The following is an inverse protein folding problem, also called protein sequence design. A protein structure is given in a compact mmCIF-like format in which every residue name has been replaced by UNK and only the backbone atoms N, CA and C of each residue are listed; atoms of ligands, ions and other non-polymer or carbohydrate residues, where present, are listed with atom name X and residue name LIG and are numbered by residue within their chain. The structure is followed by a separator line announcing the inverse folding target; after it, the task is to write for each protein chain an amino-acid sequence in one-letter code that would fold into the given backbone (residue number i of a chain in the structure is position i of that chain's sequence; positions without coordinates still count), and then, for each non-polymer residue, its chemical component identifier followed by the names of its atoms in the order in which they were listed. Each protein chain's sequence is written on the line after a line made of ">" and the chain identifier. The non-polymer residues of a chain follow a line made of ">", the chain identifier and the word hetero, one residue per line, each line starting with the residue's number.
data_IF_768477125362
#
_entry.id   IF_768477125362
#
_cell.length_a   1.000
_cell.length_b   1.000
_cell.length_c   1.000
_cell.angle_alpha   90.00
_cell.angle_beta   90.00
_cell.angle_gamma   90.00
#
_symmetry.space_group_name_H-M   'P 1'
#
loop_
_entity.id
_entity.type
_entity.pdbx_description
1 polymer ?
#
# COMPACT_ATOMS: atom_id res chain seq x y z
N UNK A 1 -83.09 -30.08 -57.66
CA UNK A 1 -82.70 -29.25 -56.81
C UNK A 1 -82.72 -30.07 -55.61
N UNK A 2 -81.12 -29.86 -54.77
CA UNK A 2 -80.18 -30.68 -53.79
C UNK A 2 -78.51 -30.51 -53.71
N UNK A 3 -78.75 -29.80 -52.49
CA UNK A 3 -77.20 -29.33 -53.43
C UNK A 3 -75.82 -30.48 -52.98
N UNK A 4 -74.74 -30.33 -53.90
CA UNK A 4 -73.72 -31.46 -53.71
C UNK A 4 -73.08 -31.01 -52.83
N UNK A 5 -73.24 -32.20 -51.23
CA UNK A 5 -72.33 -31.83 -50.17
C UNK A 5 -70.84 -32.11 -50.16
N UNK A 6 -70.00 -31.14 -50.37
CA UNK A 6 -68.57 -31.04 -50.47
C UNK A 6 -67.90 -31.71 -48.72
N UNK A 7 -67.20 -32.82 -49.00
CA UNK A 7 -66.37 -32.91 -47.87
C UNK A 7 -65.60 -32.55 -47.26
N UNK A 8 -65.70 -32.56 -46.00
CA UNK A 8 -64.94 -31.54 -44.47
C UNK A 8 -63.31 -31.72 -45.16
N UNK A 9 -62.82 -30.31 -45.94
CA UNK A 9 -61.23 -29.89 -45.80
C UNK A 9 -60.47 -30.39 -44.31
N UNK A 10 -59.83 -30.99 -43.95
CA UNK A 10 -59.22 -30.99 -42.66
C UNK A 10 -57.91 -30.35 -42.80
N UNK A 11 -57.67 -29.52 -42.16
CA UNK A 11 -55.96 -28.93 -42.29
C UNK A 11 -55.38 -29.64 -41.46
N UNK A 12 -54.39 -29.84 -41.84
CA UNK A 12 -53.42 -31.01 -40.73
C UNK A 12 -52.17 -29.38 -40.93
N UNK A 13 -52.08 -29.17 -39.68
CA UNK A 13 -51.09 -28.07 -39.52
C UNK A 13 -50.11 -29.25 -38.50
N UNK A 14 -48.72 -29.47 -39.50
CA UNK A 14 -47.51 -30.25 -38.81
C UNK A 14 -46.93 -29.03 -37.48
N UNK A 15 -47.20 -29.46 -36.74
CA UNK A 15 -46.31 -28.04 -36.06
C UNK A 15 -44.93 -28.72 -36.13
N UNK A 16 -43.77 -28.00 -36.55
CA UNK A 16 -42.42 -28.23 -36.58
C UNK A 16 -42.15 -27.64 -35.28
N UNK A 17 -41.98 -28.53 -34.82
CA UNK A 17 -41.27 -28.13 -33.40
C UNK A 17 -40.34 -26.90 -32.86
N UNK A 18 -41.01 -25.56 -32.87
CA UNK A 18 -40.37 -24.80 -32.20
C UNK A 18 -39.45 -24.89 -31.30
N UNK A 19 -37.85 -25.41 -31.77
CA UNK A 19 -37.19 -25.10 -30.74
C UNK A 19 -37.04 -23.71 -30.33
N UNK A 20 -36.90 -23.79 -28.86
CA UNK A 20 -37.69 -22.57 -28.04
C UNK A 20 -35.91 -22.37 -27.74
N UNK A 21 -35.48 -21.06 -28.66
CA UNK A 21 -34.09 -20.52 -28.66
C UNK A 21 -33.43 -20.45 -27.20
N UNK A 22 -33.20 -21.10 -26.32
CA UNK A 22 -32.70 -20.65 -25.09
C UNK A 22 -31.93 -19.54 -24.72
N UNK A 23 -32.46 -17.94 -24.63
CA UNK A 23 -31.03 -17.32 -24.68
C UNK A 23 -29.87 -17.32 -23.04
N UNK A 24 -29.07 -17.33 -23.28
CA UNK A 24 -27.91 -17.34 -22.37
C UNK A 24 -28.80 -16.51 -21.08
N UNK A 25 -28.76 -16.74 -19.67
CA UNK A 25 -29.16 -15.61 -18.72
C UNK A 25 -27.96 -14.76 -18.42
N UNK A 26 -29.00 -13.74 -17.75
CA UNK A 26 -27.33 -12.89 -17.56
C UNK A 26 -26.28 -13.68 -16.08
N UNK A 27 -25.38 -13.75 -16.20
CA UNK A 27 -24.72 -14.81 -15.35
C UNK A 27 -24.29 -13.71 -14.30
N UNK A 28 -23.62 -14.27 -12.92
CA UNK A 28 -23.39 -13.24 -12.02
C UNK A 28 -21.99 -14.05 -11.45
N UNK A 29 -21.01 -13.51 -10.42
CA UNK A 29 -19.77 -13.45 -10.48
C UNK A 29 -20.08 -13.79 -8.57
N UNK A 30 -19.72 -14.87 -8.38
CA UNK A 30 -19.59 -15.31 -7.03
C UNK A 30 -18.32 -15.24 -6.14
N UNK A 31 -17.98 -14.71 -4.91
CA UNK A 31 -16.65 -14.41 -4.24
C UNK A 31 -16.55 -15.16 -3.18
N UNK A 32 -15.16 -15.96 -3.02
CA UNK A 32 -15.01 -16.45 -1.73
C UNK A 32 -14.75 -15.45 -0.81
N UNK A 33 -14.02 -14.04 -0.99
CA UNK A 33 -13.75 -13.06 -0.25
C UNK A 33 -13.54 -12.10 -1.35
N UNK A 34 -14.08 -10.98 -0.92
CA UNK A 34 -14.02 -9.78 -1.56
C UNK A 34 -12.65 -8.57 -1.26
N UNK A 35 -12.29 -9.01 -0.02
CA UNK A 35 -11.17 -8.33 0.93
C UNK A 35 -9.96 -9.00 0.44
N UNK A 36 -9.49 -9.90 0.09
CA UNK A 36 -8.01 -10.35 0.64
C UNK A 36 -6.65 -9.21 0.76
N UNK A 37 -6.10 -10.02 1.51
CA UNK A 37 -4.65 -9.69 2.20
C UNK A 37 -3.37 -9.88 1.11
N UNK A 38 -2.93 -9.00 0.13
CA UNK A 38 -2.07 -8.97 -0.12
C UNK A 38 -0.96 -10.26 -0.20
N UNK A 39 -0.86 -11.00 -0.90
CA UNK A 39 0.41 -12.25 -1.30
C UNK A 39 -0.05 -13.13 -0.33
N UNK A 40 -0.77 -13.02 0.67
CA UNK A 40 -1.47 -14.16 1.71
C UNK A 40 -2.52 -14.68 0.81
N UNK A 41 -3.66 -14.68 1.07
CA UNK A 41 -4.86 -14.99 1.03
C UNK A 41 -5.08 -15.37 -0.96
N UNK A 42 -6.06 -17.12 -0.47
CA UNK A 42 -6.08 -17.60 -2.17
C UNK A 42 -7.86 -16.95 -1.97
N UNK A 43 -8.09 -16.15 -3.26
CA UNK A 43 -9.57 -16.16 -3.91
C UNK A 43 -10.18 -17.25 -5.01
N UNK A 44 -11.58 -17.15 -4.34
CA UNK A 44 -12.27 -18.03 -5.41
C UNK A 44 -13.39 -16.97 -5.90
N UNK A 45 -13.39 -17.46 -7.05
CA UNK A 45 -14.64 -16.51 -8.48
C UNK A 45 -15.15 -17.54 -8.39
N UNK A 46 -16.47 -18.13 -8.51
CA UNK A 46 -17.51 -18.76 -9.03
C UNK A 46 -18.40 -18.20 -10.37
N UNK A 47 -18.74 -18.62 -11.56
CA UNK A 47 -19.73 -17.99 -12.71
C UNK A 47 -21.10 -18.51 -12.32
N UNK A 48 -21.84 -18.19 -12.00
CA UNK A 48 -23.25 -18.54 -11.84
C UNK A 48 -24.51 -17.88 -12.78
N UNK A 49 -25.57 -19.04 -13.39
CA UNK A 49 -25.62 -20.30 -13.16
C UNK A 49 -25.01 -21.84 -13.57
N UNK A 50 -25.18 -22.46 -13.30
CA UNK A 50 -24.77 -23.96 -14.12
C UNK A 50 -25.53 -24.66 -14.90
N UNK A 51 -25.45 -24.05 -16.21
CA UNK A 51 -25.86 -24.18 -16.91
C UNK A 51 -25.54 -25.61 -18.03
N UNK A 52 -25.96 -26.94 -18.37
CA UNK A 52 -25.43 -27.61 -19.08
C UNK A 52 -25.08 -27.97 -20.15
N UNK A 53 -25.86 -26.79 -21.02
CA UNK A 53 -25.19 -27.09 -22.41
C UNK A 53 -24.34 -25.56 -22.85
N UNK A 54 -23.74 -24.62 -21.44
CA UNK A 54 -23.29 -23.40 -21.82
C UNK A 54 -21.47 -23.96 -21.56
N UNK A 55 -20.65 -22.98 -22.70
CA UNK A 55 -19.67 -22.80 -21.98
C UNK A 55 -18.62 -21.50 -21.22
N UNK A 56 -17.97 -21.63 -20.82
CA UNK A 56 -17.41 -20.44 -19.78
C UNK A 56 -16.23 -19.52 -20.37
N UNK A 57 -16.31 -18.20 -19.65
CA UNK A 57 -14.69 -17.62 -20.62
C UNK A 57 -14.78 -16.58 -19.77
N UNK A 58 -13.50 -16.40 -18.61
CA UNK A 58 -13.39 -15.63 -17.63
C UNK A 58 -12.53 -14.37 -18.94
N UNK A 59 -12.45 -13.12 -18.23
CA UNK A 59 -11.93 -11.88 -18.42
C UNK A 59 -11.70 -11.24 -17.49
N UNK A 60 -10.40 -10.08 -17.89
CA UNK A 60 -9.75 -9.49 -16.75
C UNK A 60 -9.56 -7.77 -17.75
N UNK A 61 -9.88 -7.22 -16.99
CA UNK A 61 -9.81 -5.68 -18.11
C UNK A 61 -10.03 -5.33 -19.43
N UNK A 62 -11.44 -6.08 -19.30
CA UNK A 62 -11.98 -6.52 -20.72
C UNK A 62 -11.27 -7.07 -21.74
N UNK A 63 -10.05 -7.94 -21.48
CA UNK A 63 -9.44 -9.09 -22.29
C UNK A 63 -9.95 -10.56 -21.85
N UNK A 64 -9.44 -11.46 -22.55
CA UNK A 64 -9.40 -12.66 -22.30
C UNK A 64 -8.15 -12.89 -21.06
N UNK A 65 -8.90 -13.69 -20.30
CA UNK A 65 -7.90 -14.02 -18.78
C UNK A 65 -6.75 -15.27 -19.56
N UNK A 66 -5.34 -14.71 -18.31
CA UNK A 66 -4.18 -15.83 -18.90
C UNK A 66 -4.44 -16.54 -18.15
N UNK A 67 -3.67 -17.94 -18.13
CA UNK A 67 -3.58 -19.07 -17.19
C UNK A 67 -2.43 -18.75 -16.79
N UNK A 68 -2.18 -18.64 -15.71
CA UNK A 68 -0.68 -18.36 -15.14
C UNK A 68 -0.69 -19.78 -13.48
N UNK A 69 0.80 -19.53 -12.88
CA UNK A 69 0.87 -20.57 -11.89
C UNK A 69 -0.40 -20.04 -10.29
N UNK A 70 -0.35 -18.60 -10.81
CA UNK A 70 -1.47 -17.42 -9.63
C UNK A 70 -2.80 -17.75 -10.20
N UNK A 71 -2.98 -17.84 -10.91
CA UNK A 71 -4.50 -17.81 -11.60
C UNK A 71 -4.73 -19.70 -12.35
N UNK A 72 -6.03 -19.78 -11.96
CA UNK A 72 -6.11 -21.33 -12.51
C UNK A 72 -7.75 -21.22 -12.69
N UNK A 73 -8.22 -21.84 -13.98
CA UNK A 73 -9.17 -22.45 -14.07
C UNK A 73 -9.92 -24.30 -13.72
N UNK A 74 -10.73 -23.80 -13.02
CA UNK A 74 -11.83 -25.65 -12.72
C UNK A 74 -11.50 -26.21 -14.01
N UNK A 75 -11.75 -26.86 -14.39
CA UNK A 75 -11.89 -27.94 -15.26
C UNK A 75 -12.82 -28.05 -16.57
N UNK A 76 -14.25 -27.12 -15.81
CA UNK A 76 -15.66 -26.94 -17.07
C UNK A 76 -15.19 -25.34 -16.69
N UNK A 77 -14.33 -24.51 -16.34
CA UNK A 77 -13.79 -23.08 -16.44
C UNK A 77 -14.80 -22.13 -15.92
N UNK A 78 -15.87 -22.69 -14.93
CA UNK A 78 -16.80 -22.29 -13.96
C UNK A 78 -16.07 -21.20 -12.98
N UNK A 79 -15.05 -21.72 -12.30
CA UNK A 79 -14.55 -21.23 -11.15
C UNK A 79 -13.09 -20.99 -11.36
N UNK A 80 -12.74 -19.92 -10.67
CA UNK A 80 -11.30 -19.15 -11.40
C UNK A 80 -11.06 -18.80 -9.60
N UNK A 81 -9.67 -19.70 -9.37
CA UNK A 81 -8.92 -19.50 -8.44
C UNK A 81 -7.20 -18.89 -8.45
N UNK A 82 -7.70 -17.57 -7.90
CA UNK A 82 -6.59 -16.65 -7.31
C UNK A 82 -5.59 -17.21 -6.47
N UNK A 83 -4.61 -17.82 -6.51
CA UNK A 83 -3.65 -18.69 -5.23
C UNK A 83 -3.04 -17.45 -4.50
N UNK A 84 -2.36 -16.30 -5.57
CA UNK A 84 -1.79 -15.23 -4.63
C UNK A 84 -2.37 -14.17 -4.98
N UNK A 85 -3.21 -13.10 -4.75
CA UNK A 85 -3.69 -11.87 -4.95
C UNK A 85 -2.64 -10.62 -4.74
N UNK A 86 -2.16 -10.05 -5.71
CA UNK A 86 -1.11 -9.07 -6.11
C UNK A 86 -2.19 -7.62 -6.73
N UNK A 87 -1.41 -6.56 -6.49
CA UNK A 87 -1.59 -5.82 -7.87
C UNK A 87 -1.56 -6.05 -9.28
N UNK A 88 -1.13 -7.09 -9.85
CA UNK A 88 -0.97 -7.43 -10.62
C UNK A 88 -2.06 -8.06 -11.59
N UNK A 89 -2.69 -8.97 -10.30
CA UNK A 89 -3.98 -9.61 -10.64
C UNK A 89 -4.98 -9.33 -10.11
N UNK A 90 -5.51 -7.96 -9.85
CA UNK A 90 -6.38 -7.26 -9.44
C UNK A 90 -6.67 -6.47 -10.90
N UNK A 91 -8.23 -6.64 -10.66
CA UNK A 91 -8.95 -5.62 -11.60
C UNK A 91 -10.40 -5.97 -12.31
N UNK A 92 -11.11 -5.74 -13.05
CA UNK A 92 -12.70 -5.77 -13.21
C UNK A 92 -12.66 -7.25 -13.85
N UNK A 93 -13.35 -8.33 -13.00
CA UNK A 93 -13.24 -10.03 -13.82
C UNK A 93 -14.69 -9.70 -14.08
N UNK A 94 -15.11 -9.92 -15.69
CA UNK A 94 -16.02 -10.56 -15.99
C UNK A 94 -16.30 -11.86 -16.73
N UNK A 95 -17.54 -12.69 -16.43
CA UNK A 95 -17.72 -14.13 -16.81
C UNK A 95 -18.70 -13.94 -18.00
N UNK A 96 -18.26 -14.56 -19.22
CA UNK A 96 -19.43 -14.63 -20.27
C UNK A 96 -19.47 -16.04 -19.90
N UNK A 97 -20.81 -16.27 -20.32
CA UNK A 97 -21.43 -17.79 -20.85
C UNK A 97 -21.86 -17.39 -21.83
N UNK A 98 -21.84 -18.74 -22.90
CA UNK A 98 -22.02 -18.57 -24.16
C UNK A 98 -22.71 -20.03 -24.39
N UNK A 99 -23.82 -20.19 -25.23
CA UNK A 99 -24.29 -21.74 -25.75
C UNK A 99 -24.20 -21.56 -27.05
N UNK A 100 -24.41 -22.46 -27.89
CA UNK A 100 -24.85 -22.48 -29.27
C UNK A 100 -25.60 -21.05 -29.82
N UNK A 101 -26.23 -20.63 -29.38
CA UNK A 101 -27.22 -19.56 -29.36
C UNK A 101 -27.26 -18.46 -29.42
N UNK A 102 -26.74 -17.94 -28.27
CA UNK A 102 -26.66 -16.45 -27.34
C UNK A 102 -25.30 -16.78 -26.31
N UNK A 103 -24.57 -15.62 -26.26
CA UNK A 103 -23.99 -14.98 -25.30
C UNK A 103 -24.02 -14.00 -24.37
N UNK A 104 -23.35 -14.20 -23.05
CA UNK A 104 -24.24 -13.24 -22.04
C UNK A 104 -23.02 -12.82 -21.10
N UNK A 105 -23.24 -11.68 -20.83
CA UNK A 105 -21.95 -11.39 -19.56
C UNK A 105 -22.63 -10.95 -18.58
N UNK A 106 -21.65 -11.21 -17.11
CA UNK A 106 -22.32 -10.70 -15.81
C UNK A 106 -21.48 -8.86 -15.54
N UNK A 107 -21.62 -8.68 -14.50
CA UNK A 107 -21.13 -7.36 -14.49
C UNK A 107 -19.89 -7.45 -13.63
N UNK A 108 -18.77 -6.91 -13.71
CA UNK A 108 -17.57 -6.76 -13.50
C UNK A 108 -17.31 -6.71 -11.98
N UNK A 109 -16.66 -7.80 -11.11
CA UNK A 109 -16.02 -7.58 -9.80
C UNK A 109 -14.94 -7.35 -9.73
N UNK A 110 -14.62 -6.28 -8.73
CA UNK A 110 -13.21 -6.00 -8.29
C UNK A 110 -12.90 -6.33 -7.28
N UNK A 111 -11.70 -7.05 -6.61
CA UNK A 111 -11.57 -7.25 -5.75
C UNK A 111 -10.97 -6.13 -4.66
N UNK A 112 -11.38 -6.04 -3.56
CA UNK A 112 -10.56 -4.79 -2.91
C UNK A 112 -9.45 -5.41 -2.09
N UNK A 113 -7.97 -5.53 -2.62
CA UNK A 113 -7.01 -5.46 -2.31
C UNK A 113 -6.43 -4.62 -1.34
N UNK A 114 -6.64 -5.62 0.06
CA UNK A 114 -5.69 -4.97 1.22
C UNK A 114 -4.34 -5.34 1.73
N UNK A 115 -3.72 -4.33 1.53
CA UNK A 115 -2.19 -3.80 1.53
C UNK A 115 -2.12 -3.00 2.65
N UNK A 116 -0.75 -2.88 3.13
CA UNK A 116 0.08 -1.55 3.57
C UNK A 116 1.58 -2.05 4.66
N UNK A 117 1.67 -0.88 4.83
CA UNK A 117 3.01 -0.56 5.61
C UNK A 117 4.19 -0.80 5.24
N UNK A 118 4.41 -0.31 3.50
CA UNK A 118 5.99 0.00 3.30
C UNK A 118 6.81 0.95 3.91
N UNK A 119 7.79 1.07 3.64
CA UNK A 119 8.90 1.87 4.72
C UNK A 119 8.42 3.03 4.64
N UNK A 120 7.34 3.67 5.99
CA UNK A 120 7.45 4.36 6.01
C UNK A 120 8.03 5.90 5.70
N UNK A 121 7.79 7.08 5.76
CA UNK A 121 8.73 8.32 5.82
C UNK A 121 8.18 9.23 6.33
N UNK A 122 8.71 10.51 7.21
CA UNK A 122 8.70 11.60 7.66
C UNK A 122 8.79 12.78 7.18
N UNK A 123 7.92 13.41 5.95
CA UNK A 123 8.22 14.45 5.39
C UNK A 123 8.15 15.53 6.42
N UNK A 124 8.61 16.81 5.99
CA UNK A 124 8.60 18.07 7.29
C UNK A 124 8.87 19.22 5.77
N UNK A 125 7.83 20.26 5.78
CA UNK A 125 7.67 21.21 6.01
C UNK A 125 8.16 22.57 6.08
N UNK A 126 8.66 23.45 5.56
CA UNK A 126 9.25 24.32 6.37
C UNK A 126 9.51 25.50 5.37
N UNK A 127 8.31 26.35 5.57
CA UNK A 127 8.19 27.80 4.55
C UNK A 127 8.95 29.00 5.03
N UNK A 128 10.38 28.94 5.03
CA UNK A 128 11.47 29.57 5.14
C UNK A 128 10.97 31.14 4.49
N UNK A 129 10.96 32.32 4.84
CA UNK A 129 10.26 33.71 4.40
C UNK A 129 8.66 33.52 4.70
N UNK A 130 8.29 34.81 5.21
CA UNK A 130 7.02 35.21 5.55
C UNK A 130 5.81 34.42 5.11
N UNK A 131 5.52 33.69 6.03
CA UNK A 131 4.14 33.70 6.36
C UNK A 131 3.79 32.90 7.48
N UNK A 132 2.42 32.99 8.51
CA UNK A 132 2.15 32.13 9.80
C UNK A 132 1.47 31.10 9.71
N UNK A 133 3.08 29.80 9.27
CA UNK A 133 2.89 28.77 9.33
C UNK A 133 3.20 28.01 10.11
N UNK A 134 2.44 27.26 10.43
CA UNK A 134 3.20 25.95 11.52
C UNK A 134 4.14 24.83 11.18
N UNK A 135 5.10 24.65 11.65
CA UNK A 135 6.23 23.98 11.31
C UNK A 135 4.66 22.52 11.43
N UNK A 136 5.15 21.70 9.81
CA UNK A 136 4.27 20.63 10.32
C UNK A 136 5.11 19.32 9.80
N UNK A 137 5.13 18.27 10.30
CA UNK A 137 5.11 16.80 10.28
C UNK A 137 4.20 16.14 9.48
N UNK A 138 4.62 15.55 7.95
CA UNK A 138 3.42 14.28 7.85
C UNK A 138 4.69 13.23 7.61
N UNK A 139 3.90 12.37 8.39
CA UNK A 139 3.95 10.67 7.98
C UNK A 139 3.13 10.09 6.93
N UNK A 140 4.23 9.90 5.87
CA UNK A 140 3.24 9.02 4.61
C UNK A 140 3.61 7.35 4.64
N UNK A 141 2.92 6.72 4.43
CA UNK A 141 2.81 5.03 4.19
C UNK A 141 2.27 4.92 2.94
N UNK A 142 2.31 3.99 2.22
CA UNK A 142 1.16 3.42 1.45
C UNK A 142 0.74 2.13 1.73
N UNK A 143 -0.29 2.28 1.65
CA UNK A 143 -1.98 1.20 2.70
C UNK A 143 -2.56 1.49 2.26
N UNK A 144 -3.73 0.25 1.47
CA UNK A 144 -5.19 0.33 1.84
C UNK A 144 -5.78 -0.67 2.81
N UNK A 145 -7.25 -0.40 3.39
CA UNK A 145 -7.01 1.13 3.45
C UNK A 145 -6.43 2.00 4.03
N UNK A 146 -6.75 3.62 4.45
CA UNK A 146 -5.49 4.15 4.69
C UNK A 146 -5.15 4.00 6.20
N UNK A 147 -4.04 3.97 6.91
CA UNK A 147 -3.50 3.39 7.97
C UNK A 147 -4.04 5.00 8.78
N UNK A 148 -4.22 4.35 10.22
CA UNK A 148 -4.44 5.33 11.33
C UNK A 148 -2.08 5.81 11.94
N UNK A 149 -2.64 6.97 11.97
CA UNK A 149 -1.05 7.48 12.94
C UNK A 149 -1.55 8.19 14.05
N UNK A 150 -0.55 8.24 14.95
CA UNK A 150 -0.29 8.41 15.99
C UNK A 150 0.95 8.77 16.72
N UNK A 151 1.13 10.12 17.20
CA UNK A 151 2.26 10.71 17.58
C UNK A 151 2.74 10.85 18.80
N UNK A 152 4.24 10.36 18.90
CA UNK A 152 4.77 10.80 20.71
C UNK A 152 5.51 11.53 20.26
N UNK A 153 5.83 12.18 21.51
CA UNK A 153 7.05 13.08 21.81
C UNK A 153 8.09 12.69 22.87
N UNK A 154 9.34 12.35 22.91
CA UNK A 154 9.94 11.83 23.89
C UNK A 154 9.09 10.88 24.40
N UNK A 155 8.73 9.83 23.95
CA UNK A 155 7.49 8.90 24.58
C UNK A 155 6.51 8.91 25.35
N UNK A 156 5.91 10.53 25.28
CA UNK A 156 4.19 11.00 25.37
C UNK A 156 3.73 11.04 24.24
N UNK A 157 2.49 10.38 24.45
CA UNK A 157 1.04 10.72 23.33
C UNK A 157 0.53 12.25 23.28
N UNK A 158 0.66 12.67 22.31
CA UNK A 158 0.54 13.67 21.75
C UNK A 158 -1.08 13.92 21.25
N UNK A 159 -1.07 13.62 19.49
CA UNK A 159 -2.17 13.28 19.09
C UNK A 159 -2.30 12.37 17.81
N UNK A 160 -3.55 11.60 17.73
CA UNK A 160 -3.93 10.44 16.75
C UNK A 160 -4.01 11.69 15.44
N UNK A 161 -3.32 11.70 14.28
CA UNK A 161 -3.58 12.13 13.12
C UNK A 161 -1.95 11.71 12.12
N UNK A 162 -2.38 12.32 11.25
CA UNK A 162 -1.24 11.85 9.51
C UNK A 162 -0.25 12.96 9.77
N UNK A 163 -0.79 14.16 10.16
CA UNK A 163 0.03 15.39 10.08
C UNK A 163 0.07 15.93 11.07
N UNK A 164 0.83 16.34 12.08
CA UNK A 164 1.62 16.94 13.27
C UNK A 164 1.80 17.91 13.13
N UNK A 165 1.46 19.32 13.67
CA UNK A 165 2.04 20.30 14.17
C UNK A 165 2.42 20.65 15.45
N UNK A 166 3.80 21.30 14.89
CA UNK A 166 4.85 21.87 15.66
C UNK A 166 4.50 22.63 16.52
N UNK A 167 3.85 22.62 17.79
CA UNK A 167 3.42 24.22 18.66
C UNK A 167 4.84 25.15 18.51
N UNK A 168 4.33 26.24 18.48
CA UNK A 168 5.50 27.00 18.61
C UNK A 168 6.30 27.57 19.92
N UNK A 169 6.12 26.76 21.17
CA UNK A 169 6.98 26.40 22.32
C UNK A 169 8.26 26.35 21.74
N UNK A 170 9.28 27.35 22.39
CA UNK A 170 10.68 26.77 22.29
C UNK A 170 11.46 25.42 22.73
N UNK A 171 10.20 24.91 23.36
CA UNK A 171 10.41 23.82 24.41
C UNK A 171 10.02 22.19 23.35
N UNK A 172 9.30 22.19 22.54
CA UNK A 172 8.46 20.96 21.71
C UNK A 172 8.71 20.98 20.39
N UNK A 173 9.93 21.91 19.94
CA UNK A 173 10.87 21.66 19.03
C UNK A 173 11.98 20.65 19.14
N UNK A 174 12.58 20.26 20.18
CA UNK A 174 13.62 19.61 20.62
C UNK A 174 13.04 18.51 20.98
N UNK A 175 13.28 17.17 20.40
CA UNK A 175 12.73 15.81 20.97
C UNK A 175 12.90 14.68 20.01
N UNK A 176 12.56 13.50 20.38
CA UNK A 176 12.63 12.11 19.08
C UNK A 176 10.83 12.05 18.98
N UNK A 177 10.60 12.42 18.21
CA UNK A 177 8.90 12.45 17.18
C UNK A 177 9.03 11.19 17.26
N UNK A 178 7.64 10.40 17.13
CA UNK A 178 8.07 8.60 16.67
C UNK A 178 6.49 8.96 15.97
N UNK A 179 6.06 8.57 15.04
CA UNK A 179 4.80 8.14 14.34
C UNK A 179 4.92 7.07 14.68
N UNK A 180 3.53 6.57 14.77
CA UNK A 180 3.24 5.14 14.88
C UNK A 180 1.91 4.80 14.01
N UNK A 181 2.14 3.57 12.91
CA UNK A 181 0.70 3.57 12.29
C UNK A 181 0.36 2.46 12.43
N UNK A 182 -0.88 2.45 12.11
CA UNK A 182 -1.20 0.34 12.36
C UNK A 182 -2.52 0.62 11.07
N UNK A 183 -2.43 -0.37 10.78
CA UNK A 183 -3.87 -0.72 9.32
C UNK A 183 -4.68 -1.78 10.26
N UNK A 184 -5.77 -1.35 10.61
CA UNK A 184 -6.91 -2.40 10.71
C UNK A 184 -7.16 -3.50 10.39
N UNK A 185 -7.24 -3.24 8.85
CA UNK A 185 -7.90 -3.68 7.85
C UNK A 185 -6.64 -5.18 7.57
N UNK A 186 -5.34 -4.75 7.73
CA UNK A 186 -4.29 -5.73 7.50
C UNK A 186 -3.63 -6.64 8.61
N UNK A 187 -4.44 -5.76 9.79
CA UNK A 187 -3.29 -5.91 11.15
C UNK A 187 -1.88 -5.32 11.51
N UNK A 188 -1.50 -4.51 10.07
CA UNK A 188 -0.32 -4.35 10.21
C UNK A 188 0.11 -3.07 11.30
N UNK A 189 1.58 -3.37 11.74
CA UNK A 189 1.71 -2.13 12.69
C UNK A 189 3.01 -1.49 12.29
N UNK A 190 3.62 -0.34 12.38
CA UNK A 190 4.96 0.77 11.85
C UNK A 190 5.12 1.01 12.77
N UNK A 191 6.72 1.58 12.86
CA UNK A 191 6.87 3.24 13.24
C UNK A 191 7.77 3.81 12.83
N UNK A 192 7.94 5.07 12.62
CA UNK A 192 9.14 5.95 12.48
C UNK A 192 9.57 7.30 13.35
N UNK A 193 11.02 6.81 13.29
CA UNK A 193 11.71 8.19 14.70
C UNK A 193 12.10 8.88 13.33
N UNK A 194 12.09 10.20 13.89
CA UNK A 194 12.72 11.60 13.58
C UNK A 194 13.62 12.49 14.71
N UNK A 195 14.21 12.38 14.73
CA UNK A 195 15.09 13.28 16.08
C UNK A 195 15.26 14.51 15.57
N UNK A 196 14.88 16.25 15.88
CA UNK A 196 14.71 17.36 15.93
C UNK A 196 15.52 18.12 16.68
N UNK A 197 16.28 18.67 15.90
CA UNK A 197 17.65 19.41 17.27
C UNK A 197 18.10 20.96 16.61
N UNK A 198 18.18 21.64 17.19
CA UNK A 198 18.09 23.45 16.89
C UNK A 198 19.16 23.41 17.15
N UNK A 199 20.24 24.87 16.53
CA UNK A 199 21.10 25.16 16.61
C UNK A 199 21.77 25.46 17.49
N UNK A 200 23.64 25.58 18.11
CA UNK A 200 24.12 25.54 19.30
C UNK A 200 23.86 24.67 19.95
N UNK A 201 23.19 23.40 20.04
CA UNK A 201 22.85 22.52 20.50
C UNK A 201 24.29 21.23 20.49
N UNK A 202 24.65 21.11 21.17
CA UNK A 202 26.21 19.33 21.11
C UNK A 202 25.08 18.07 21.14
N UNK A 203 25.45 17.83 19.58
CA UNK A 203 25.49 16.26 19.14
C UNK A 203 26.00 15.18 19.83
N UNK A 204 25.71 14.14 20.26
CA UNK A 204 26.42 13.09 20.38
C UNK A 204 25.47 11.98 20.15
N UNK A 205 26.59 11.29 18.86
CA UNK A 205 25.77 10.09 18.36
C UNK A 205 26.85 8.61 18.76
N UNK A 206 26.05 7.49 18.97
CA UNK A 206 26.88 6.65 19.18
C UNK A 206 26.58 4.94 18.85
N UNK A 207 27.35 4.47 18.17
CA UNK A 207 27.43 3.26 17.61
C UNK A 207 27.99 1.71 18.26
N UNK A 208 27.20 0.39 18.23
CA UNK A 208 27.50 0.05 19.24
C UNK A 208 27.38 -1.59 18.12
N UNK A 209 28.29 -2.28 17.87
CA UNK A 209 28.00 -3.86 17.75
C UNK A 209 28.82 -4.71 18.22
N UNK A 210 28.07 -6.43 18.28
CA UNK A 210 28.26 -6.77 19.19
C UNK A 210 29.60 -7.94 18.37
N UNK A 211 30.95 -8.10 18.34
CA UNK A 211 31.90 -8.15 17.76
C UNK A 211 32.93 -8.84 18.33
N UNK A 212 33.76 -9.77 18.32
CA UNK A 212 34.95 -10.62 18.68
C UNK A 212 35.76 -10.73 17.15
N UNK A 213 37.14 -10.29 17.56
CA UNK A 213 37.63 -8.62 17.71
C UNK A 213 36.36 -7.60 18.31
N UNK A 214 37.01 -6.98 18.86
CA UNK A 214 36.27 -5.64 19.06
C UNK A 214 35.98 -4.77 17.66
N UNK A 215 34.79 -4.63 17.08
CA UNK A 215 34.55 -3.81 15.92
C UNK A 215 35.29 -2.43 15.74
N UNK A 216 35.77 -2.33 14.43
CA UNK A 216 36.16 -0.58 14.03
C UNK A 216 35.40 -0.07 13.48
N UNK A 217 35.16 0.85 13.72
CA UNK A 217 33.44 1.86 13.14
C UNK A 217 33.83 3.25 12.62
N UNK A 218 33.50 3.28 11.39
CA UNK A 218 33.61 4.34 10.89
C UNK A 218 32.14 5.47 10.58
N UNK A 219 32.44 6.41 10.49
CA UNK A 219 31.20 7.55 10.49
C UNK A 219 31.01 8.26 9.02
N UNK A 220 29.98 8.62 8.23
CA UNK A 220 29.90 9.35 7.28
C UNK A 220 28.72 10.17 7.00
N UNK A 221 28.89 11.22 6.39
CA UNK A 221 27.64 12.12 6.47
C UNK A 221 26.87 12.36 4.86
N UNK A 222 26.15 12.30 4.38
CA UNK A 222 25.89 11.98 3.25
C UNK A 222 27.12 11.45 2.08
N UNK A 223 27.20 10.52 2.45
CA UNK A 223 28.26 9.76 2.24
C UNK A 223 29.81 10.05 2.38
N UNK A 224 30.28 10.99 3.10
CA UNK A 224 31.58 11.32 2.74
C UNK A 224 32.01 11.25 4.41
N UNK A 225 33.01 11.09 4.49
CA UNK A 225 33.86 10.71 5.69
C UNK A 225 33.86 11.67 6.68
N UNK A 226 33.39 11.64 7.92
CA UNK A 226 33.08 12.14 9.17
C UNK A 226 34.71 11.89 10.14
N UNK A 227 34.64 11.08 10.56
CA UNK A 227 35.59 10.27 11.95
C UNK A 227 35.36 9.07 11.63
N UNK A 228 36.48 8.06 12.52
CA UNK A 228 36.07 6.70 13.00
C UNK A 228 36.22 6.78 14.62
N UNK A 229 35.72 5.70 15.00
CA UNK A 229 35.11 5.29 16.21
C UNK A 229 33.97 5.28 17.03
N UNK A 230 33.43 4.48 17.95
CA UNK A 230 32.51 4.11 18.39
C UNK A 230 31.25 5.27 18.87
N UNK A 231 32.15 6.29 19.04
CA UNK A 231 30.97 7.59 19.40
C UNK A 231 31.45 8.86 18.55
N UNK A 232 30.61 10.11 17.90
CA UNK A 232 30.63 11.52 17.20
C UNK A 232 30.47 12.23 18.39
N UNK A 233 30.51 13.16 18.39
CA UNK A 233 30.91 14.88 19.31
C UNK A 233 30.63 15.80 18.30
N UNK A 234 29.84 16.22 18.20
CA UNK A 234 29.73 17.49 17.14
C UNK A 234 28.84 19.37 18.03
N UNK A 235 29.73 19.36 18.51
CA UNK A 235 29.59 20.54 19.51
C UNK A 235 28.93 22.08 18.76
N UNK A 236 28.45 22.64 19.31
CA UNK A 236 27.52 23.95 18.87
C UNK A 236 27.19 23.94 17.13
N UNK A 237 25.97 22.68 17.07
CA UNK A 237 25.67 22.12 15.97
C UNK A 237 24.78 23.58 15.14
N UNK A 238 25.08 23.41 13.75
CA UNK A 238 24.51 24.09 12.79
C UNK A 238 23.64 23.48 11.86
N UNK A 239 22.72 24.42 11.10
CA UNK A 239 22.15 23.51 10.00
C UNK A 239 23.04 23.04 9.03
N UNK A 240 24.07 23.37 8.57
CA UNK A 240 24.95 22.72 7.90
C UNK A 240 25.18 21.18 8.61
N UNK A 241 24.84 20.90 9.63
CA UNK A 241 25.50 19.32 9.84
C UNK A 241 24.07 18.66 9.71
N UNK A 242 23.44 19.01 8.78
CA UNK A 242 22.16 18.43 8.71
C UNK A 242 22.23 17.63 7.26
N UNK A 243 22.08 16.03 8.05
CA UNK A 243 22.19 15.11 6.83
C UNK A 243 21.79 13.52 6.99
N UNK A 244 22.31 12.57 6.37
CA UNK A 244 22.25 11.14 6.39
C UNK A 244 23.32 10.89 7.39
N UNK A 245 23.49 10.50 8.82
CA UNK A 245 24.46 9.90 9.33
C UNK A 245 24.85 8.49 8.95
N UNK A 246 25.65 7.21 8.51
CA UNK A 246 25.69 6.21 8.64
C UNK A 246 27.07 5.83 9.08
N UNK A 247 26.71 4.81 10.06
CA UNK A 247 27.93 3.94 11.19
C UNK A 247 28.07 2.89 10.58
N UNK A 248 29.43 2.92 9.92
CA UNK A 248 29.85 1.16 9.71
C UNK A 248 30.46 1.07 10.73
N UNK A 249 30.23 -1.11 11.08
CA UNK A 249 31.25 -1.40 11.82
C UNK A 249 31.38 -2.75 11.15
N UNK A 250 32.88 -2.87 11.28
CA UNK A 250 33.61 -3.98 10.48
C UNK A 250 34.47 -4.97 11.58
N UNK A 251 34.05 -5.92 11.45
CA UNK A 251 34.96 -7.19 11.52
C UNK A 251 36.66 -7.27 11.67
N UNK A 252 37.63 -6.96 11.82
CA UNK A 252 39.15 -7.28 11.36
C UNK A 252 39.31 -8.73 11.13
N UNK A 253 38.98 -9.53 11.97
CA UNK A 253 39.23 -10.88 11.32
C UNK A 253 38.48 -11.77 10.35
N UNK A 254 36.95 -10.89 10.36
CA UNK A 254 36.47 -12.07 9.29
C UNK A 254 36.43 -10.77 8.38
N UNK A 255 36.53 -10.02 7.88
CA UNK A 255 36.37 -8.79 7.21
C UNK A 255 34.69 -8.33 6.86
N UNK A 256 33.78 -8.85 7.96
CA UNK A 256 32.57 -8.94 7.57
C UNK A 256 31.89 -6.93 8.00
N UNK A 257 30.89 -6.32 7.43
CA UNK A 257 30.81 -5.24 7.39
C UNK A 257 29.06 -4.93 7.69
N UNK A 258 28.73 -4.28 8.74
CA UNK A 258 27.52 -3.70 8.84
C UNK A 258 27.04 -2.18 9.24
N UNK A 259 26.36 -1.59 8.46
CA UNK A 259 26.24 -0.51 8.81
C UNK A 259 24.52 0.10 9.07
N UNK A 260 24.64 0.92 10.10
CA UNK A 260 22.99 1.56 10.13
C UNK A 260 23.57 2.91 9.53
N UNK A 261 21.76 3.46 9.43
CA UNK A 261 21.72 4.83 8.97
C UNK A 261 20.76 5.96 9.71
N UNK A 262 20.94 6.44 10.31
CA UNK A 262 20.16 7.99 11.00
C UNK A 262 19.92 9.41 10.13
N UNK A 263 18.76 10.25 10.29
CA UNK A 263 18.67 11.20 9.48
C UNK A 263 18.59 12.44 10.47
N UNK A 264 19.55 12.83 10.90
CA UNK A 264 19.59 14.16 11.76
C UNK A 264 19.01 15.36 10.58
N UNK A 265 18.48 16.32 11.26
CA UNK A 265 18.28 17.27 10.70
C UNK A 265 18.08 18.65 11.87
N UNK A 266 19.00 19.52 11.36
CA UNK A 266 18.82 20.48 12.37
C UNK A 266 18.22 21.83 12.24
N UNK A 267 17.15 22.15 12.65
CA UNK A 267 16.35 23.45 12.40
C UNK A 267 16.85 24.98 12.66
N UNK A 268 17.16 25.71 11.69
CA UNK A 268 17.79 27.29 11.75
C UNK A 268 16.96 28.18 13.23
N UNK A 269 17.52 28.50 13.24
CA UNK A 269 17.24 29.64 14.63
C UNK A 269 16.03 30.43 14.37
N UNK A 270 14.69 30.74 14.84
CA UNK A 270 13.37 31.39 14.43
C UNK A 270 13.82 33.07 15.39
N UNK A 271 13.75 33.92 14.64
CA UNK A 271 13.92 34.88 14.75
C UNK A 271 12.24 35.66 15.26
N UNK A 272 12.05 35.59 16.51
CA UNK A 272 10.38 36.44 16.83
C UNK A 272 10.40 37.61 15.96
N UNK A 273 9.32 37.85 15.02
CA UNK A 273 8.96 38.92 14.66
C UNK A 273 9.47 40.61 15.75
N UNK A 274 8.88 39.95 16.78
CA UNK A 274 8.83 40.90 18.20
C UNK A 274 10.54 41.40 18.05
N UNK A 275 11.28 40.76 17.99
CA UNK A 275 13.05 41.02 17.71
C UNK A 275 13.25 41.72 16.40
N UNK A 276 12.69 41.92 15.52
CA UNK A 276 12.87 42.28 14.31
C UNK A 276 12.87 43.85 14.19
N UNK A 277 12.15 44.73 15.26
CA UNK A 277 11.71 46.13 15.10
C UNK A 277 12.60 46.69 15.93
N UNK A 278 14.01 46.46 16.05
CA UNK A 278 14.51 47.14 17.04
C UNK A 278 16.10 47.11 16.08
N UNK A 279 16.37 47.60 15.01
CA UNK A 279 17.49 48.02 14.62
C UNK A 279 17.58 48.89 13.31
#
# INVERSE_FOLDING_TARGET
>A
MGPLSAPPCTLHITWKELLLTEETPKPSISSSNLNPREAVETVILSCDPDTQDASYRWRINGQSLRISRTLQLSKNNRTLTLFVVTKDTTGPYECEMKNPVSASRSDPVTLNLLYGLDAPTISSSYTYYHTVELPKLSCLTDSHPLAQHSWLIDGKFQQSAQVFFIPQTTKTYRGVYISFMHNSATGGTNFIIKRIIVPGQNLYLSCFADSNPPAEYTWTINGTFLQTGPRIYIPQITTKHSGLYRCSARNSATGSERSTLETIRVSGKWIPASLAIGL
#
